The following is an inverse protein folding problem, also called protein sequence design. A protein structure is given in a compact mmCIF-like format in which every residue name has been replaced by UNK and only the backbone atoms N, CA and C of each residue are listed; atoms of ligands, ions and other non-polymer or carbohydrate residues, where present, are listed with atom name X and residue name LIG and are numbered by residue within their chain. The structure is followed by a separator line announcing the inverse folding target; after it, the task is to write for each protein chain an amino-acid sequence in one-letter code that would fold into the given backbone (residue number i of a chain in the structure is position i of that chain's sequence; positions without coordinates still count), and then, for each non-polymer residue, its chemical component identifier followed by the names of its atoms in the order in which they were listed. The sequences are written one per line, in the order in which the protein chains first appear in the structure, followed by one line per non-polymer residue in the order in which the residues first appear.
data_IF_664218405979
#
_entry.id   IF_664218405979
#
_cell.length_a   1.000
_cell.length_b   1.000
_cell.length_c   1.000
_cell.angle_alpha   90.00
_cell.angle_beta   90.00
_cell.angle_gamma   90.00
#
_symmetry.space_group_name_H-M   'P 1'
#
loop_
_entity.id
_entity.type
_entity.pdbx_description
1 polymer ?
#
# COMPACT_ATOMS: atom_id res chain seq x y z
N UNK A 1 -10.09 18.89 -2.63
CA UNK A 1 -9.00 18.30 -1.94
C UNK A 1 -8.51 19.37 -0.84
N UNK A 2 -7.49 20.57 -1.77
CA UNK A 2 -6.90 22.12 -1.34
C UNK A 2 -7.87 22.46 -0.40
N UNK A 3 -9.03 23.00 -0.39
CA UNK A 3 -9.86 23.86 0.63
C UNK A 3 -9.92 22.95 1.56
N UNK A 4 -10.17 21.86 1.67
CA UNK A 4 -10.25 20.83 3.13
C UNK A 4 -9.46 21.59 3.81
N UNK A 5 -7.93 21.50 3.31
CA UNK A 5 -7.07 21.43 3.99
C UNK A 5 -6.51 22.97 4.90
N UNK A 6 -6.80 23.94 3.98
CA UNK A 6 -6.77 25.34 3.69
C UNK A 6 -8.08 25.59 5.21
N UNK A 7 -9.38 25.06 4.78
CA UNK A 7 -10.27 25.07 6.40
C UNK A 7 -10.13 24.91 7.22
N UNK A 8 -9.53 23.36 7.60
CA UNK A 8 -9.15 22.73 8.51
C UNK A 8 -7.83 23.13 9.23
N UNK A 9 -6.95 24.34 8.76
CA UNK A 9 -5.80 25.19 9.33
C UNK A 9 -6.42 26.40 9.88
N UNK A 10 -7.69 27.16 8.91
CA UNK A 10 -8.22 28.65 9.29
C UNK A 10 -9.07 28.33 10.32
N UNK A 11 -9.54 27.53 10.51
CA UNK A 11 -11.13 26.93 11.53
C UNK A 11 -10.21 27.35 13.30
N UNK A 12 -9.36 27.35 13.39
CA UNK A 12 -8.65 27.35 14.51
C UNK A 12 -8.24 29.00 14.98
N UNK A 13 -8.97 29.96 13.69
CA UNK A 13 -8.97 31.24 13.97
C UNK A 13 -10.52 31.80 13.67
N UNK A 14 -11.71 30.63 13.58
CA UNK A 14 -12.99 31.13 12.78
C UNK A 14 -13.10 31.61 11.97
N UNK A 15 -11.71 31.23 11.13
CA UNK A 15 -11.76 31.55 9.53
C UNK A 15 -12.22 30.24 8.33
N UNK A 16 -12.90 30.54 7.33
CA UNK A 16 -13.16 30.02 6.34
C UNK A 16 -12.57 30.71 5.18
N UNK A 17 -12.15 29.97 3.95
CA UNK A 17 -11.87 30.14 2.73
C UNK A 17 -12.89 29.45 1.36
N UNK A 18 -13.79 29.99 0.75
CA UNK A 18 -14.71 29.71 -0.43
C UNK A 18 -13.89 29.20 -1.32
N UNK A 19 -12.74 29.79 -1.59
CA UNK A 19 -12.17 29.86 -2.80
C UNK A 19 -10.49 30.01 -2.56
N UNK A 20 -9.47 29.03 -3.23
CA UNK A 20 -8.02 29.00 -3.09
C UNK A 20 -7.58 30.31 -3.54
N UNK A 21 -6.91 30.79 -2.97
CA UNK A 21 -6.08 32.37 -3.21
C UNK A 21 -4.95 31.33 -3.20
N UNK A 22 -3.80 32.83 -3.68
CA UNK A 22 -2.49 32.48 -3.43
C UNK A 22 -1.61 32.83 -2.10
N UNK A 23 -2.68 33.23 -1.58
CA UNK A 23 -1.98 32.69 0.01
C UNK A 23 -2.75 31.27 0.97
N UNK A 24 -3.91 30.90 0.15
CA UNK A 24 -3.76 29.66 0.31
C UNK A 24 -2.96 28.37 0.51
N UNK A 25 -2.22 28.70 -0.93
CA UNK A 25 -1.24 27.66 -1.74
C UNK A 25 0.09 28.08 -0.56
N UNK A 26 0.23 29.43 -0.28
CA UNK A 26 1.29 29.40 0.90
C UNK A 26 1.46 28.73 2.38
N UNK A 27 0.22 28.80 1.91
CA UNK A 27 -0.46 27.98 3.63
C UNK A 27 -0.63 26.62 3.59
N UNK A 28 0.09 25.92 2.38
CA UNK A 28 -0.47 24.79 2.27
C UNK A 28 1.04 23.74 2.52
N UNK A 29 2.05 24.91 1.84
CA UNK A 29 3.42 24.74 1.25
C UNK A 29 3.46 24.59 2.72
N UNK A 30 3.04 25.44 3.77
CA UNK A 30 3.69 26.21 5.34
C UNK A 30 3.65 24.96 6.16
N UNK A 31 2.30 24.42 6.45
CA UNK A 31 1.79 23.56 6.83
C UNK A 31 2.75 22.30 6.35
N UNK A 32 3.13 21.61 5.30
CA UNK A 32 3.58 20.37 5.36
C UNK A 32 4.76 20.95 5.58
N UNK A 33 5.85 21.70 5.24
CA UNK A 33 7.35 22.01 5.54
C UNK A 33 7.45 22.00 7.07
N UNK A 34 6.50 22.70 8.06
CA UNK A 34 6.23 22.81 9.49
C UNK A 34 6.09 21.29 10.28
N UNK A 35 5.34 20.50 9.16
CA UNK A 35 4.88 19.10 9.96
C UNK A 35 3.55 19.32 10.57
N UNK A 36 3.01 19.98 10.59
CA UNK A 36 1.52 20.76 10.47
C UNK A 36 0.62 19.64 9.85
N UNK A 37 0.92 18.04 9.53
CA UNK A 37 0.31 17.17 8.62
C UNK A 37 -1.35 16.61 9.15
N UNK A 38 -1.79 17.14 10.49
CA UNK A 38 -2.92 16.75 10.69
C UNK A 38 -4.12 17.29 10.01
N UNK A 39 -3.91 18.87 9.54
CA UNK A 39 -4.84 19.39 8.65
C UNK A 39 -5.33 18.42 6.90
N UNK A 40 -3.97 17.44 6.53
CA UNK A 40 -3.79 16.34 5.82
C UNK A 40 -5.17 15.22 5.23
N UNK A 41 -5.38 15.39 6.81
CA UNK A 41 -6.13 14.36 6.98
C UNK A 41 -7.87 14.66 6.77
N UNK A 42 -8.03 15.42 6.61
CA UNK A 42 -9.12 15.84 6.12
C UNK A 42 -9.88 15.86 4.32
N UNK A 43 -8.97 15.03 3.52
CA UNK A 43 -8.79 15.00 2.39
C UNK A 43 -8.32 13.34 2.25
N UNK A 44 -8.74 13.01 1.42
CA UNK A 44 -8.76 10.97 1.10
C UNK A 44 -8.36 10.82 -0.38
N UNK A 45 -8.14 10.19 -1.17
CA UNK A 45 -8.02 9.29 -1.79
C UNK A 45 -8.79 7.81 -1.37
N UNK A 46 -9.24 7.38 -2.98
CA UNK A 46 -9.93 6.25 -2.93
C UNK A 46 -9.05 4.87 -4.33
N UNK A 47 -8.75 4.24 -4.32
CA UNK A 47 -7.72 4.28 -5.34
C UNK A 47 -8.33 2.40 -5.16
N UNK A 48 -8.38 1.66 -6.51
CA UNK A 48 -9.07 0.72 -7.01
C UNK A 48 -7.58 -0.03 -7.52
N UNK A 49 -6.76 -1.04 -6.39
CA UNK A 49 -5.20 -1.45 -6.40
C UNK A 49 -5.46 -2.93 -7.36
N UNK A 50 -4.81 -3.39 -8.08
CA UNK A 50 -4.20 -4.71 -8.09
C UNK A 50 -2.87 -5.51 -7.48
N UNK A 51 -2.37 -5.86 -6.88
CA UNK A 51 -1.26 -6.11 -6.20
C UNK A 51 -0.64 -7.65 -5.69
N UNK A 52 0.30 -8.12 -5.71
CA UNK A 52 0.56 -9.19 -4.92
C UNK A 52 0.40 -9.28 -3.78
N UNK A 53 0.32 -10.25 -2.85
CA UNK A 53 -0.11 -9.99 -1.58
C UNK A 53 1.01 -10.16 -0.45
N UNK A 54 2.76 -9.99 -1.45
CA UNK A 54 3.58 -9.53 -0.35
C UNK A 54 3.76 -8.42 -0.33
N UNK A 55 3.23 -7.50 -1.73
CA UNK A 55 3.61 -5.92 -1.96
C UNK A 55 2.16 -5.07 -1.18
N UNK A 56 1.28 -6.06 -1.01
CA UNK A 56 0.28 -5.24 -0.88
C UNK A 56 0.02 -5.39 0.99
N UNK A 57 0.19 -6.23 1.76
CA UNK A 57 0.57 -6.12 3.06
C UNK A 57 1.35 -5.23 3.27
N UNK A 58 2.16 -4.56 2.55
CA UNK A 58 3.41 -3.21 2.86
C UNK A 58 2.55 -2.12 2.83
N UNK A 59 1.79 -2.36 2.60
CA UNK A 59 1.22 -0.90 1.82
C UNK A 59 -0.32 -0.73 2.74
N UNK A 60 -1.06 -1.88 3.52
CA UNK A 60 -1.84 -2.08 4.86
C UNK A 60 -1.16 -1.42 5.92
N UNK A 61 -0.10 -1.06 6.19
CA UNK A 61 0.67 -0.49 7.02
C UNK A 61 0.23 0.77 7.18
N UNK A 62 0.00 1.82 6.30
CA UNK A 62 -0.29 3.03 6.01
C UNK A 62 -1.62 3.33 6.05
N UNK A 63 -1.81 3.26 7.51
CA UNK A 63 -2.78 3.74 8.39
C UNK A 63 -3.19 5.35 9.15
N UNK A 64 -2.21 6.15 8.57
CA UNK A 64 -2.44 7.42 9.75
C UNK A 64 -3.89 7.97 9.71
N UNK A 65 -3.67 8.08 10.67
CA UNK A 65 -5.59 8.65 10.87
C UNK A 65 -6.50 7.95 11.74
N UNK A 66 -5.82 6.32 11.93
CA UNK A 66 -6.45 5.54 12.58
C UNK A 66 -6.62 5.65 14.11
N UNK A 67 -8.21 5.85 14.73
CA UNK A 67 -7.67 6.17 16.50
C UNK A 67 -7.80 5.09 17.34
N UNK A 68 -6.87 4.96 18.13
CA UNK A 68 -7.14 3.98 18.76
C UNK A 68 -7.86 4.51 20.67
N UNK A 69 -9.17 3.76 20.58
CA UNK A 69 -9.38 4.07 22.24
C UNK A 69 -8.67 2.71 23.28
N UNK A 70 -7.98 3.62 24.04
CA UNK A 70 -7.31 2.72 25.62
C UNK A 70 -9.18 3.17 26.71
N UNK A 71 -9.47 2.40 27.21
CA UNK A 71 -10.49 2.08 27.86
C UNK A 71 -10.22 1.24 29.20
N UNK A 72 -9.90 1.81 30.34
CA UNK A 72 -9.48 0.82 31.63
C UNK A 72 -10.49 -0.24 31.84
N UNK A 73 -11.99 -0.53 31.53
CA UNK A 73 -12.70 -1.46 31.56
C UNK A 73 -12.62 -2.04 30.65
N UNK A 74 -12.37 -1.94 28.97
CA UNK A 74 -12.59 -2.88 28.51
C UNK A 74 -11.50 -2.89 27.55
N UNK A 75 -9.96 -2.26 27.86
CA UNK A 75 -8.89 -2.44 27.36
C UNK A 75 -8.83 -1.50 25.89
N UNK A 76 -8.01 -1.61 25.43
CA UNK A 76 -7.53 -0.64 23.57
C UNK A 76 -8.93 -1.52 22.58
N UNK A 77 -9.59 -0.24 22.28
CA UNK A 77 -9.98 -0.86 21.37
C UNK A 77 -10.25 0.40 20.05
N UNK A 78 -9.80 -0.86 18.93
CA UNK A 78 -9.23 0.12 17.54
C UNK A 78 -10.74 0.61 16.89
N UNK A 79 -11.20 1.93 17.17
CA UNK A 79 -12.31 2.71 16.84
C UNK A 79 -11.97 2.44 14.76
N UNK A 80 -13.07 2.49 14.18
CA UNK A 80 -13.18 2.52 13.20
C UNK A 80 -12.71 3.51 11.96
N UNK A 81 -11.69 3.12 11.56
CA UNK A 81 -10.43 3.98 10.61
C UNK A 81 -11.32 4.68 9.71
N UNK A 82 -11.48 6.35 10.77
CA UNK A 82 -11.97 7.36 9.78
C UNK A 82 -11.29 7.92 8.69
N UNK A 83 -9.96 7.60 8.30
CA UNK A 83 -9.05 8.22 7.49
C UNK A 83 -8.61 7.00 6.77
N UNK A 84 -8.71 5.58 6.90
CA UNK A 84 -7.91 4.60 5.77
C UNK A 84 -9.06 3.47 5.88
N UNK A 85 -9.66 2.68 5.07
CA UNK A 85 -10.23 1.77 4.84
C UNK A 85 -9.60 0.59 3.60
N UNK A 86 -9.94 -0.78 4.01
CA UNK A 86 -9.44 -1.57 2.97
C UNK A 86 -10.79 -2.55 2.31
N UNK A 87 -11.02 -2.81 1.50
CA UNK A 87 -11.76 -3.58 0.87
C UNK A 87 -11.16 -4.51 0.25
N UNK A 88 -11.12 -6.01 0.11
CA UNK A 88 -9.97 -6.59 -0.51
C UNK A 88 -11.18 -8.17 -1.14
N UNK A 89 -10.77 -8.50 -2.16
CA UNK A 89 -11.25 -9.28 -2.67
C UNK A 89 -11.43 -10.63 -2.23
N UNK A 90 -12.67 -11.49 -1.97
CA UNK A 90 -12.40 -12.39 -1.15
C UNK A 90 -12.27 -14.02 -1.57
N UNK A 91 -11.20 -14.67 -1.07
CA UNK A 91 -10.76 -15.94 -1.76
C UNK A 91 -12.12 -17.28 -0.80
N UNK A 92 -13.15 -16.65 -0.14
CA UNK A 92 -14.38 -17.24 0.18
C UNK A 92 -15.27 -17.16 -0.86
N UNK A 93 -15.33 -16.26 -1.45
CA UNK A 93 -16.77 -16.34 -2.72
C UNK A 93 -15.96 -16.78 -3.70
N UNK A 94 -14.76 -15.52 -4.18
CA UNK A 94 -14.25 -15.96 -5.70
C UNK A 94 -12.93 -17.03 -5.93
N UNK A 95 -12.88 -17.98 -6.71
CA UNK A 95 -11.85 -18.60 -7.17
C UNK A 95 -10.31 -17.44 -7.42
N UNK A 96 -9.33 -17.65 -6.69
CA UNK A 96 -8.51 -16.86 -7.62
C UNK A 96 -7.60 -17.57 -8.80
N UNK A 97 -7.27 -16.50 -9.66
CA UNK A 97 -7.02 -16.89 -11.09
C UNK A 97 -5.01 -16.80 -10.77
N UNK A 98 -4.81 -18.06 -12.00
CA UNK A 98 -3.58 -18.58 -11.50
C UNK A 98 -2.15 -16.97 -12.15
N UNK A 99 -2.18 -15.81 -11.63
CA UNK A 99 -2.00 -14.81 -11.40
C UNK A 99 -0.83 -14.45 -10.48
N UNK A 100 0.69 -14.60 -10.77
CA UNK A 100 1.50 -14.38 -9.72
C UNK A 100 2.57 -13.19 -10.33
N UNK A 101 3.07 -12.35 -9.40
CA UNK A 101 4.48 -11.85 -9.51
C UNK A 101 5.24 -13.20 -9.26
N UNK A 102 5.99 -12.20 -10.78
CA UNK A 102 7.17 -13.21 -10.99
C UNK A 102 8.27 -12.89 -11.10
N UNK A 103 9.91 -12.00 -9.95
CA UNK A 103 10.26 -11.16 -10.09
C UNK A 103 11.26 -11.61 -11.83
N UNK A 104 11.88 -9.90 -12.20
CA UNK A 104 12.74 -10.11 -13.56
C UNK A 104 13.74 -10.87 -13.24
N UNK A 105 14.17 -10.95 -11.99
CA UNK A 105 15.77 -11.72 -11.46
C UNK A 105 15.33 -11.81 -9.87
N UNK A 106 16.17 -12.99 -9.29
CA UNK A 106 15.90 -12.99 -7.98
C UNK A 106 17.40 -12.19 -7.60
N UNK A 107 16.79 -11.56 -6.46
CA UNK A 107 18.06 -10.49 -5.85
C UNK A 107 18.94 -11.48 -4.56
N UNK A 108 20.18 -11.19 -4.85
CA UNK A 108 21.09 -11.79 -3.71
C UNK A 108 20.78 -10.94 -2.11
N UNK A 109 20.89 -11.33 -0.65
CA UNK A 109 20.94 -10.94 0.29
C UNK A 109 22.20 -9.76 0.45
N UNK A 110 21.55 -8.62 0.87
CA UNK A 110 22.76 -8.10 1.21
C UNK A 110 23.59 -8.05 2.91
N UNK A 111 24.54 -8.62 2.42
CA UNK A 111 25.56 -9.05 3.61
C UNK A 111 25.78 -7.50 4.01
N UNK A 112 25.15 -6.36 4.22
CA UNK A 112 25.49 -4.63 4.93
C UNK A 112 24.15 -4.26 5.43
N UNK A 113 23.28 -5.24 5.25
CA UNK A 113 21.77 -4.10 4.99
C UNK A 113 20.50 -5.82 4.89
N UNK A 114 20.39 -5.89 6.25
CA UNK A 114 19.52 -7.46 6.52
C UNK A 114 17.93 -6.95 6.03
N UNK A 115 17.72 -5.58 5.59
CA UNK A 115 16.75 -5.14 4.86
C UNK A 115 16.72 -5.11 3.21
N UNK A 116 17.78 -4.48 2.85
CA UNK A 116 18.46 -4.72 1.57
C UNK A 116 19.12 -6.01 0.54
N UNK A 117 18.75 -5.70 -0.42
CA UNK A 117 18.89 -7.04 -1.59
C UNK A 117 20.11 -6.09 -2.34
N UNK A 118 20.95 -7.10 -3.05
CA UNK A 118 22.35 -5.97 -3.87
C UNK A 118 22.74 -7.90 -5.09
N UNK A 119 22.96 -7.26 -6.24
CA UNK A 119 23.04 -8.26 -7.28
C UNK A 119 22.29 -9.00 -7.87
N UNK A 120 22.24 -9.85 -8.66
CA UNK A 120 21.51 -11.15 -8.76
C UNK A 120 21.91 -12.15 -8.79
N UNK A 121 21.30 -13.25 -8.59
CA UNK A 121 21.21 -14.66 -8.20
C UNK A 121 21.25 -15.69 -9.44
N UNK A 122 22.06 -15.93 -10.15
CA UNK A 122 22.60 -16.32 -11.87
C UNK A 122 21.88 -17.55 -11.51
N UNK A 123 22.05 -18.45 -10.83
CA UNK A 123 22.49 -19.87 -10.89
C UNK A 123 21.93 -20.77 -8.74
N UNK A 124 20.90 -20.94 -8.88
CA UNK A 124 20.99 -22.40 -7.35
C UNK A 124 21.93 -23.27 -7.67
N UNK A 125 22.27 -23.85 -6.36
CA UNK A 125 23.10 -24.80 -6.12
C UNK A 125 22.89 -26.40 -6.79
N UNK A 126 21.40 -26.44 -7.44
CA UNK A 126 21.39 -27.51 -8.19
C UNK A 126 21.24 -27.59 -9.72
N UNK A 127 21.90 -26.08 -10.25
CA UNK A 127 22.14 -25.80 -11.79
C UNK A 127 20.71 -25.26 -12.04
N UNK A 128 20.00 -25.01 -11.37
CA UNK A 128 18.63 -24.65 -12.16
C UNK A 128 18.53 -22.98 -12.04
N UNK A 129 17.77 -22.35 -12.89
CA UNK A 129 17.36 -21.19 -12.67
C UNK A 129 16.46 -20.47 -11.74
N UNK A 130 16.99 -19.18 -10.81
CA UNK A 130 16.02 -19.03 -9.85
C UNK A 130 14.84 -18.72 -10.01
N UNK A 131 14.60 -17.82 -11.61
CA UNK A 131 13.32 -17.57 -11.62
C UNK A 131 12.18 -18.26 -12.35
N UNK A 132 12.95 -19.37 -13.09
CA UNK A 132 12.17 -20.22 -13.65
C UNK A 132 12.13 -21.54 -11.75
N UNK A 133 12.57 -21.47 -11.27
CA UNK A 133 12.00 -22.73 -9.87
C UNK A 133 11.29 -21.37 -9.07
N UNK A 134 10.83 -20.07 -8.97
CA UNK A 134 10.32 -19.20 -8.45
C UNK A 134 9.11 -19.58 -8.99
N UNK A 135 8.94 -19.56 -10.27
CA UNK A 135 7.74 -20.03 -11.19
C UNK A 135 6.86 -21.33 -11.63
N UNK A 136 7.58 -22.17 -11.42
CA UNK A 136 7.20 -23.50 -11.29
C UNK A 136 6.86 -23.62 -9.65
N UNK A 137 7.44 -22.89 -8.50
CA UNK A 137 6.98 -23.23 -7.04
C UNK A 137 5.45 -22.20 -7.11
N UNK A 138 5.00 -21.26 -7.89
CA UNK A 138 4.21 -20.55 -7.97
C UNK A 138 2.45 -21.22 -8.44
N UNK A 139 3.37 -22.21 -9.45
CA UNK A 139 2.69 -22.63 -10.25
C UNK A 139 2.00 -24.09 -9.85
N UNK A 140 2.94 -24.99 -8.97
CA UNK A 140 2.75 -25.99 -8.48
C UNK A 140 1.67 -25.90 -6.81
N UNK A 141 1.71 -24.84 -6.49
CA UNK A 141 0.92 -24.06 -5.57
C UNK A 141 -0.18 -24.34 -5.89
N UNK A 142 -1.06 -23.42 -7.11
CA UNK A 142 -2.18 -22.93 -7.34
C UNK A 142 -2.51 -24.32 -7.78
N UNK A 143 -1.77 -25.57 -8.52
CA UNK A 143 -2.52 -26.66 -8.99
C UNK A 143 -3.01 -27.35 -8.11
N UNK A 144 -2.15 -27.31 -6.40
CA UNK A 144 -2.76 -28.32 -5.30
C UNK A 144 -3.79 -27.25 -5.22
N UNK A 145 -4.13 -25.65 -4.85
CA UNK A 145 -5.54 -25.15 -4.86
C UNK A 145 -6.50 -25.34 -6.05
N UNK A 146 -6.26 -25.86 -6.61
CA UNK A 146 -7.78 -26.39 -8.11
C UNK A 146 -7.55 -27.80 -7.48
N UNK A 147 -7.18 -28.64 -7.24
CA UNK A 147 -6.84 -30.25 -6.88
C UNK A 147 -7.54 -30.03 -6.04
N UNK A 148 -7.95 -29.30 -4.49
CA UNK A 148 -8.27 -29.46 -3.10
C UNK A 148 -9.94 -28.79 -3.63
N UNK A 149 -10.03 -27.51 -4.17
CA UNK A 149 -11.02 -26.86 -5.05
C UNK A 149 -11.70 -28.22 -5.56
N UNK A 150 -11.70 -28.73 -6.73
CA UNK A 150 -12.12 -30.02 -7.44
C UNK A 150 -12.47 -31.31 -6.75
N UNK A 151 -11.88 -31.26 -5.80
CA UNK A 151 -11.91 -32.05 -4.09
C UNK A 151 -13.73 -31.84 -3.31
N UNK A 152 -13.82 -30.26 -3.68
CA UNK A 152 -14.80 -30.44 -2.37
C UNK A 152 -14.82 -29.49 -1.52
N UNK A 153 -13.07 -29.16 -1.12
CA UNK A 153 -12.78 -28.33 -0.19
C UNK A 153 -13.49 -27.03 -0.09
N UNK A 154 -13.32 -26.66 1.03
CA UNK A 154 -13.99 -25.47 1.44
C UNK A 154 -12.43 -24.30 0.97
N UNK A 155 -13.29 -23.07 -0.04
CA UNK A 155 -12.46 -22.26 -0.67
C UNK A 155 -11.85 -21.28 0.46
N UNK A 156 -12.29 -20.88 1.55
CA UNK A 156 -11.67 -20.63 2.84
C UNK A 156 -10.38 -20.99 3.46
N UNK A 157 -10.31 -22.50 2.92
CA UNK A 157 -9.05 -23.28 3.31
C UNK A 157 -8.26 -23.60 2.34
N UNK A 158 -8.51 -23.83 0.81
CA UNK A 158 -7.90 -23.90 -0.13
C UNK A 158 -7.12 -22.33 -0.17
N UNK A 159 -7.37 -21.42 0.33
CA UNK A 159 -6.49 -20.08 -0.24
C UNK A 159 -5.41 -20.06 0.42
N UNK A 160 -5.48 -20.78 1.64
CA UNK A 160 -4.09 -21.23 2.56
C UNK A 160 -3.08 -21.59 1.40
N UNK A 161 -3.34 -22.20 0.19
CA UNK A 161 -2.34 -22.80 -0.47
C UNK A 161 -1.44 -21.79 -1.14
N UNK A 162 -2.07 -20.74 -1.72
CA UNK A 162 -1.69 -19.70 -2.74
C UNK A 162 -0.20 -19.12 -2.29
N UNK A 163 0.55 -19.04 -2.47
CA UNK A 163 1.67 -18.17 -2.61
C UNK A 163 1.70 -16.44 -2.45
N UNK A 164 2.13 -16.07 -1.76
CA UNK A 164 2.16 -14.37 -1.59
C UNK A 164 2.35 -13.79 -2.77
N UNK A 165 2.61 -14.43 -3.28
CA UNK A 165 3.12 -13.88 -5.21
C UNK A 165 1.93 -13.60 -5.77
N UNK A 166 0.20 -14.40 -5.25
CA UNK A 166 -0.55 -14.14 -5.87
C UNK A 166 -1.28 -12.52 -6.18
N UNK A 167 -1.89 -12.27 -7.67
CA UNK A 167 -2.47 -11.02 -7.02
C UNK A 167 -3.78 -11.05 -6.37
N UNK A 168 -4.28 -9.92 -5.68
CA UNK A 168 -5.42 -10.07 -5.42
C UNK A 168 -5.45 -8.28 -5.48
N UNK A 169 -6.62 -8.14 -5.92
CA UNK A 169 -8.14 -6.64 -5.91
C UNK A 169 -8.32 -5.87 -4.78
N UNK A 170 -8.15 -4.47 -4.24
CA UNK A 170 -8.91 -4.41 -3.34
C UNK A 170 -9.25 -2.57 -3.82
N UNK A 171 -9.95 -2.56 -3.16
CA UNK A 171 -10.29 -0.57 -2.66
C UNK A 171 -9.84 -0.17 -1.53
N UNK A 172 -8.56 0.91 -1.51
CA UNK A 172 -8.32 1.30 -0.73
C UNK A 172 -8.63 3.03 -0.74
N UNK A 173 -8.96 3.24 1.02
CA UNK A 173 -9.35 4.84 1.09
C UNK A 173 -8.26 4.95 2.30
N UNK A 174 -7.85 5.83 1.59
CA UNK A 174 -6.27 6.77 2.60
C UNK A 174 -6.65 8.13 2.92
N UNK A 175 -6.14 8.96 3.67
CA UNK A 175 -5.67 10.35 4.14
C UNK A 175 -4.99 10.69 3.10
N UNK A 176 -4.95 12.09 2.90
CA UNK A 176 -3.61 12.36 1.96
C UNK A 176 -2.51 12.29 2.85
N UNK A 177 -2.43 12.37 3.98
CA UNK A 177 -0.97 12.29 4.93
C UNK A 177 -0.44 10.87 5.10
N UNK A 178 -1.57 10.04 4.76
CA UNK A 178 -1.29 8.50 4.36
C UNK A 178 -0.69 8.76 3.50
N UNK A 179 -1.43 8.78 2.09
CA UNK A 179 -0.47 8.71 0.94
C UNK A 179 1.02 9.37 0.87
N UNK A 180 1.16 10.53 1.45
CA UNK A 180 2.39 11.53 1.19
C UNK A 180 3.36 10.32 2.00
N UNK A 181 3.16 10.27 3.34
CA UNK A 181 3.86 9.55 4.42
C UNK A 181 4.22 8.41 3.40
N UNK A 182 3.31 7.64 2.74
CA UNK A 182 3.32 5.88 2.33
C UNK A 182 4.71 6.29 0.96
N UNK A 183 4.23 7.52 0.28
CA UNK A 183 5.33 7.80 -1.11
C UNK A 183 6.54 8.56 -0.32
N UNK A 184 6.70 8.60 0.89
CA UNK A 184 8.21 9.36 1.48
C UNK A 184 9.04 8.29 1.38
N UNK A 185 7.98 6.75 2.24
CA UNK A 185 8.74 5.90 2.44
C UNK A 185 8.97 4.62 1.40
N UNK A 186 8.26 4.54 -0.01
CA UNK A 186 8.53 3.80 -0.94
C UNK A 186 9.37 4.40 -2.24
N UNK A 187 9.22 5.52 -2.59
CA UNK A 187 10.06 6.25 -3.16
C UNK A 187 11.36 6.39 -3.57
N UNK A 188 12.43 5.89 -2.34
CA UNK A 188 13.61 6.08 -1.85
C UNK A 188 14.18 5.14 -2.69
N UNK A 189 15.63 5.19 -3.42
CA UNK A 189 16.01 4.13 -3.74
C UNK A 189 16.45 3.28 -3.34
N UNK A 190 16.81 2.41 -1.38
CA UNK A 190 16.87 2.10 -0.63
C UNK A 190 15.50 1.48 -0.38
N UNK A 191 14.32 1.78 -1.21
CA UNK A 191 12.68 0.90 -0.79
C UNK A 191 12.90 -0.34 -1.21
N UNK A 192 12.63 -1.47 -0.98
CA UNK A 192 12.04 -2.58 -1.76
C UNK A 192 11.73 -2.44 -3.28
N UNK A 193 12.18 -3.16 -4.28
CA UNK A 193 12.13 -2.74 -5.56
C UNK A 193 10.50 -2.69 -5.65
N UNK A 194 9.42 -3.83 -5.67
CA UNK A 194 8.40 -3.92 -5.59
C UNK A 194 7.31 -2.87 -5.15
N UNK A 195 8.12 -2.75 -3.71
CA UNK A 195 6.87 -1.75 -3.41
C UNK A 195 7.78 -0.05 -4.14
N UNK A 196 8.76 -0.14 -4.21
CA UNK A 196 9.06 0.93 -5.14
C UNK A 196 8.24 1.21 -6.81
N UNK A 197 8.33 0.09 -7.25
CA UNK A 197 7.19 0.05 -8.34
C UNK A 197 5.58 0.07 -8.39
N UNK A 198 5.07 -0.26 -7.57
CA UNK A 198 4.05 0.19 -6.94
C UNK A 198 3.79 1.84 -6.25
N UNK A 199 5.04 2.19 -5.81
CA UNK A 199 4.68 3.60 -5.18
C UNK A 199 4.86 4.65 -6.35
N UNK A 200 5.53 4.22 -7.65
CA UNK A 200 5.67 4.60 -8.82
C UNK A 200 4.48 5.03 -9.28
N UNK A 201 3.85 3.87 -9.38
CA UNK A 201 2.28 3.97 -10.61
C UNK A 201 1.48 4.74 -8.92
N UNK A 202 1.00 4.58 -7.70
CA UNK A 202 0.10 5.86 -6.85
C UNK A 202 0.45 7.36 -7.35
N UNK A 203 2.12 7.49 -7.11
CA UNK A 203 2.78 9.13 -7.72
C UNK A 203 2.29 9.23 -8.98
N UNK A 204 2.16 8.57 -9.98
CA UNK A 204 1.82 8.99 -11.32
C UNK A 204 0.25 9.03 -11.32
N UNK A 205 -1.02 8.12 -10.27
CA UNK A 205 -2.13 8.65 -9.92
C UNK A 205 -2.25 10.55 -9.80
N UNK A 206 -1.84 10.85 -8.48
CA UNK A 206 -1.77 11.64 -7.33
C UNK A 206 -1.00 12.66 -8.25
N UNK A 207 -0.07 12.78 -9.05
CA UNK A 207 1.03 13.97 -8.98
C UNK A 207 0.38 15.10 -9.81
N UNK A 208 -0.87 14.70 -10.60
CA UNK A 208 -1.41 15.96 -11.34
C UNK A 208 -2.94 16.44 -10.48
N UNK A 209 -2.66 16.17 -9.08
CA UNK A 209 -3.63 16.49 -8.00
C UNK A 209 -2.58 17.00 -6.98
N UNK A 210 -1.38 16.62 -6.51
CA UNK A 210 -0.96 17.02 -5.75
C UNK A 210 0.53 18.34 -6.46
N UNK A 211 0.77 18.00 -7.51
CA UNK A 211 2.00 18.93 -8.19
C UNK A 211 1.76 20.32 -8.31
N UNK A 212 -0.01 20.52 -8.07
CA UNK A 212 0.14 22.38 -8.38
C UNK A 212 -0.23 22.94 -6.66
N UNK A 213 0.35 22.09 -5.59
CA UNK A 213 0.25 22.11 -4.50
C UNK A 213 1.65 22.10 -3.86
N UNK A 214 2.80 21.47 -4.90
CA UNK A 214 4.05 21.19 -4.54
C UNK A 214 4.68 20.41 -3.12
N UNK A 215 3.41 19.51 -3.26
CA UNK A 215 3.49 17.95 -2.32
C UNK A 215 3.79 17.21 -2.64
N UNK A 216 4.49 16.90 -3.76
CA UNK A 216 5.47 15.99 -4.47
C UNK A 216 6.45 16.61 -5.68
#
# INVERSE_FOLDING_TARGET
PRLKIVNAARVSFAKESKELSEKDEKLVSFLQREGHLSTFRHSYFTFRIRLPLCVFRQFWKYQIGSEWMENDDVGSIQLPDKGTCWSEESGRYVQFEPLFWVPEHVRIQSKNNKQGSSGKLDVLPDGTDPVERYKAACLNSFKEYEYLLAAGAAKEQCRGMLPQSVYTTAIWTASLQAVLFMLSQRLPEDAQGENREAAFAFRDIVEPILSPLKLI
#
